data_IF_422417011097
#
_entry.id   IF_422417011097
#
_cell.length_a   1.000
_cell.length_b   1.000
_cell.length_c   1.000
_cell.angle_alpha   90.00
_cell.angle_beta   90.00
_cell.angle_gamma   90.00
#
_symmetry.space_group_name_H-M   'P 1'
#
loop_
_entity.id
_entity.type
_entity.pdbx_description
1 polymer ?
#
# COMPACT_ATOMS: atom_id res chain seq x y z
N UNK A 1 3.94 -10.86 -18.77
CA UNK A 1 4.25 -9.06 -18.65
C UNK A 1 3.69 -8.96 -19.60
N UNK A 2 3.81 -9.91 -21.31
CA UNK A 2 3.14 -8.70 -22.06
C UNK A 2 1.35 -8.53 -22.10
N UNK A 3 0.63 -8.86 -21.74
CA UNK A 3 -0.42 -8.93 -21.12
C UNK A 3 -0.71 -7.68 -20.26
N UNK A 4 0.05 -7.45 -19.06
CA UNK A 4 0.13 -6.24 -18.70
C UNK A 4 -0.05 -5.20 -19.02
N UNK A 5 0.97 -4.82 -20.06
CA UNK A 5 1.61 -4.23 -21.20
C UNK A 5 0.95 -3.93 -22.27
N UNK A 6 -0.44 -4.76 -23.06
CA UNK A 6 -1.32 -4.71 -23.39
C UNK A 6 -2.80 -3.89 -23.17
N UNK A 7 -2.87 -4.19 -21.46
CA UNK A 7 -3.46 -3.49 -20.98
C UNK A 7 -3.70 -2.09 -20.51
N UNK A 8 -2.26 -2.27 -20.09
CA UNK A 8 -1.77 -0.37 -20.09
C UNK A 8 -2.25 0.14 -21.61
N UNK A 9 -1.76 -0.27 -22.52
CA UNK A 9 -1.69 0.53 -24.22
C UNK A 9 -3.39 0.78 -24.45
N UNK A 10 -4.58 -0.13 -23.92
CA UNK A 10 -5.26 -0.01 -24.23
C UNK A 10 -6.44 1.30 -23.31
N UNK A 11 -6.01 1.19 -21.60
CA UNK A 11 -6.43 2.27 -20.97
C UNK A 11 -5.80 3.57 -21.29
N UNK A 12 -4.67 3.28 -21.01
CA UNK A 12 -3.87 5.10 -21.69
C UNK A 12 -4.98 5.48 -22.95
N UNK A 13 -5.22 4.90 -23.94
CA UNK A 13 -5.81 5.08 -25.38
C UNK A 13 -7.46 5.33 -25.51
N UNK A 14 -8.19 5.14 -23.81
CA UNK A 14 -9.33 5.72 -23.70
C UNK A 14 -9.26 6.76 -22.83
N UNK A 15 -9.98 7.85 -23.97
CA UNK A 15 -10.46 9.02 -23.07
C UNK A 15 -11.35 8.64 -21.75
N UNK A 16 -11.82 8.11 -21.87
CA UNK A 16 -13.51 8.18 -20.65
C UNK A 16 -12.66 7.68 -19.28
N UNK A 17 -11.31 6.47 -19.17
CA UNK A 17 -10.85 6.34 -17.74
C UNK A 17 -9.18 7.17 -17.70
N UNK A 18 -9.15 8.06 -18.61
CA UNK A 18 -7.69 9.19 -18.44
C UNK A 18 -7.76 9.73 -16.85
N UNK A 19 -9.23 10.01 -16.22
CA UNK A 19 -8.91 10.53 -15.49
C UNK A 19 -9.09 9.89 -13.78
N UNK A 20 -9.58 8.88 -14.21
CA UNK A 20 -10.16 7.50 -13.20
C UNK A 20 -8.93 6.45 -13.05
N UNK A 21 -8.39 5.89 -13.98
CA UNK A 21 -7.39 4.90 -13.95
C UNK A 21 -6.29 5.39 -14.48
N UNK A 22 -4.92 5.16 -14.17
CA UNK A 22 -3.85 5.50 -14.92
C UNK A 22 -2.76 4.08 -14.37
N UNK A 23 -2.50 3.18 -15.35
CA UNK A 23 -1.87 1.97 -14.88
C UNK A 23 0.11 2.64 -15.72
N UNK A 24 0.70 2.02 -14.81
CA UNK A 24 2.37 2.48 -15.17
C UNK A 24 2.94 1.02 -15.04
N UNK A 25 3.81 0.47 -16.09
CA UNK A 25 4.51 -0.43 -15.70
C UNK A 25 5.98 -0.16 -16.24
N UNK A 26 6.65 -0.64 -14.99
CA UNK A 26 8.69 0.22 -14.60
C UNK A 26 9.48 -0.68 -15.21
N UNK A 27 10.33 -0.91 -16.48
CA UNK A 27 10.72 -1.80 -16.55
C UNK A 27 12.26 -1.90 -15.74
N UNK A 28 12.99 -2.81 -15.69
CA UNK A 28 14.31 -3.09 -15.01
C UNK A 28 14.19 -2.45 -13.60
N UNK A 29 13.27 -3.02 -12.84
CA UNK A 29 13.07 -2.32 -11.79
C UNK A 29 14.03 -3.25 -11.27
N UNK A 30 14.87 -2.27 -10.31
CA UNK A 30 16.11 -2.43 -9.45
C UNK A 30 16.30 -1.71 -8.16
N UNK A 31 17.26 -1.84 -7.34
CA UNK A 31 17.33 -1.80 -5.81
C UNK A 31 17.44 0.53 -5.97
N UNK A 32 17.76 0.72 -6.56
CA UNK A 32 17.36 2.22 -7.11
C UNK A 32 16.34 3.13 -7.54
N UNK A 33 14.95 1.93 -8.29
CA UNK A 33 14.22 2.66 -8.35
C UNK A 33 12.83 1.67 -6.85
N UNK A 34 13.58 0.98 -6.54
CA UNK A 34 12.85 0.24 -4.81
C UNK A 34 12.88 1.30 -3.92
N UNK A 35 13.92 2.11 -3.69
CA UNK A 35 14.07 3.12 -2.31
C UNK A 35 13.06 4.38 -3.06
N UNK A 36 13.06 4.24 -4.52
CA UNK A 36 11.94 5.66 -4.99
C UNK A 36 10.29 5.41 -4.88
N UNK A 37 10.15 4.16 -5.10
CA UNK A 37 8.94 3.51 -5.28
C UNK A 37 8.43 3.22 -3.54
N UNK A 38 9.00 2.23 -2.74
CA UNK A 38 8.60 1.94 -1.41
C UNK A 38 8.04 2.79 -0.21
N UNK A 39 8.63 4.22 -0.95
CA UNK A 39 7.53 4.85 0.51
C UNK A 39 6.56 5.93 -0.21
N UNK A 40 6.49 5.89 -1.61
CA UNK A 40 5.49 6.23 -2.50
C UNK A 40 3.75 5.51 -2.07
N UNK A 41 3.70 4.24 -2.15
CA UNK A 41 2.36 3.64 -2.59
C UNK A 41 1.09 3.79 -0.67
N UNK A 42 -0.05 4.58 -0.86
CA UNK A 42 -0.98 3.47 0.02
C UNK A 42 -1.30 2.60 -0.01
N UNK A 43 -0.94 1.61 -0.49
CA UNK A 43 -1.37 0.17 -0.71
C UNK A 43 -0.20 -0.45 -1.52
N UNK A 44 0.37 -2.03 -0.28
CA UNK A 44 0.84 -2.58 -1.39
C UNK A 44 0.32 -3.79 -1.60
N UNK A 45 0.17 -4.65 -2.29
CA UNK A 45 -0.24 -5.88 -3.15
C UNK A 45 1.25 -7.11 -2.76
N UNK A 46 0.63 -8.01 -1.81
CA UNK A 46 1.41 -9.31 -1.30
C UNK A 46 0.06 -10.27 -1.55
N UNK A 47 -0.03 -11.01 -2.26
CA UNK A 47 -1.49 -11.85 -3.23
C UNK A 47 -0.92 -12.71 -2.98
N UNK A 48 0.42 -13.00 -2.96
CA UNK A 48 1.01 -14.83 -2.83
C UNK A 48 0.04 -15.82 -2.50
N UNK A 49 -0.49 -16.83 -2.93
CA UNK A 49 -1.44 -18.25 -3.05
C UNK A 49 -0.59 -18.86 -1.28
N UNK A 50 -1.61 -18.56 -0.39
CA UNK A 50 -1.74 -19.13 1.13
C UNK A 50 0.01 -20.30 1.08
N UNK A 51 0.88 -20.41 1.60
CA UNK A 51 2.08 -21.32 1.50
C UNK A 51 2.46 -21.17 0.63
N UNK A 52 2.45 -20.46 -0.42
CA UNK A 52 4.18 -20.34 -1.37
C UNK A 52 4.95 -19.41 -1.41
N UNK A 53 4.61 -18.49 -0.34
CA UNK A 53 5.67 -17.03 -0.13
C UNK A 53 6.13 -17.38 1.34
N UNK A 54 7.73 -18.01 1.44
CA UNK A 54 7.94 -17.84 2.27
C UNK A 54 8.53 -17.25 3.61
N UNK A 55 8.62 -15.91 2.94
CA UNK A 55 9.02 -14.70 3.59
C UNK A 55 8.94 -13.73 3.31
N UNK A 56 8.88 -13.44 2.25
CA UNK A 56 9.16 -11.91 1.21
C UNK A 56 9.31 -10.61 2.01
N UNK A 57 10.53 -10.27 1.73
CA UNK A 57 11.00 -8.96 2.86
C UNK A 57 10.75 -7.58 1.58
N UNK A 58 10.23 -7.17 1.15
CA UNK A 58 9.36 -6.22 0.49
C UNK A 58 8.28 -5.90 1.26
N UNK A 59 7.51 -6.47 1.78
CA UNK A 59 6.51 -6.89 2.37
C UNK A 59 6.80 -5.37 3.91
N UNK A 60 7.93 -6.04 4.69
CA UNK A 60 8.29 -5.56 5.77
C UNK A 60 8.94 -4.30 5.46
N UNK A 61 9.47 -3.76 3.94
CA UNK A 61 10.01 -2.72 3.95
C UNK A 61 9.01 -1.81 3.58
N UNK A 62 7.55 -1.98 3.45
CA UNK A 62 6.79 -1.29 3.15
C UNK A 62 5.71 -1.01 4.40
N UNK A 63 6.15 -2.36 5.49
CA UNK A 63 5.14 -2.29 6.74
C UNK A 63 6.32 -1.16 7.23
N UNK A 64 7.43 -0.92 7.26
CA UNK A 64 8.30 0.23 7.96
C UNK A 64 8.32 1.34 7.51
N UNK A 65 7.44 1.77 6.20
CA UNK A 65 6.86 2.89 5.70
C UNK A 65 5.53 3.21 5.91
N UNK A 66 5.01 2.39 7.11
CA UNK A 66 3.48 2.56 7.42
C UNK A 66 2.73 2.06 6.71
N UNK A 67 2.95 1.20 5.72
CA UNK A 67 1.54 0.39 5.15
C UNK A 67 1.84 -0.69 5.47
N UNK A 68 -0.03 -1.13 5.73
CA UNK A 68 -0.14 -2.49 6.30
C UNK A 68 -0.09 -3.53 5.36
N UNK A 69 0.16 -4.51 5.48
CA UNK A 69 -0.32 -5.98 5.13
C UNK A 69 -1.84 -6.48 4.39
N UNK A 70 -2.46 -6.82 3.08
CA UNK A 70 -3.92 -6.70 3.03
C UNK A 70 -4.15 -8.44 2.85
N UNK A 71 -2.92 -9.37 2.84
CA UNK A 71 -3.37 -10.73 2.92
C UNK A 71 -2.68 -11.73 4.41
N UNK A 72 -3.10 -12.86 4.12
CA UNK A 72 -2.42 -14.30 5.63
C UNK A 72 -1.80 -14.84 4.62
N UNK A 73 -0.64 -14.51 4.52
CA UNK A 73 0.91 -15.93 4.03
C UNK A 73 2.02 -14.98 4.55
N UNK A 74 2.97 -15.98 4.55
CA UNK A 74 4.44 -15.97 4.72
C UNK A 74 4.38 -15.01 5.82
N UNK A 75 5.46 -14.21 5.78
CA UNK A 75 6.15 -12.97 7.05
C UNK A 75 5.34 -11.73 7.37
N UNK A 76 3.75 -12.11 6.64
CA UNK A 76 2.55 -11.29 6.80
C UNK A 76 1.71 -11.97 7.85
N UNK A 77 2.26 -12.94 8.77
CA UNK A 77 1.59 -13.88 9.73
C UNK A 77 2.82 -12.78 10.67
N UNK A 78 3.67 -13.15 10.49
CA UNK A 78 4.73 -12.35 11.52
C UNK A 78 4.60 -10.75 11.78
N UNK A 79 4.29 -10.14 10.83
CA UNK A 79 3.84 -8.85 10.91
C UNK A 79 2.52 -8.59 11.43
N UNK A 80 1.47 -9.52 11.51
CA UNK A 80 0.21 -9.40 12.46
C UNK A 80 0.63 -9.79 13.92
N UNK A 81 1.49 -10.57 14.25
CA UNK A 81 1.62 -11.02 15.32
C UNK A 81 2.22 -9.83 15.91
N UNK A 82 3.53 -8.67 15.45
CA UNK A 82 3.75 -7.69 15.82
C UNK A 82 3.12 -6.59 16.63
N UNK A 83 2.19 -6.06 14.80
CA UNK A 83 1.90 -4.90 14.64
C UNK A 83 -0.06 -4.98 15.56
N UNK A 84 -0.01 -6.43 16.07
CA UNK A 84 -1.78 -6.99 16.37
C UNK A 84 -2.64 -6.59 15.18
N UNK A 85 -3.54 -7.37 15.38
CA UNK A 85 -4.87 -8.57 14.57
C UNK A 85 -5.29 -7.29 14.04
N UNK A 86 -5.89 -6.39 15.24
CA UNK A 86 -6.60 -5.45 15.45
C UNK A 86 -5.99 -4.13 14.28
N UNK A 87 -5.48 -4.11 13.99
CA UNK A 87 -4.93 -3.11 12.83
C UNK A 87 -5.33 -3.64 11.64
N UNK A 88 -5.40 -4.27 11.12
CA UNK A 88 -5.35 -5.59 10.27
C UNK A 88 -6.60 -5.20 9.68
N UNK A 89 -6.22 -5.32 8.38
CA UNK A 89 -8.00 -4.47 6.90
C UNK A 89 -8.39 -5.92 6.80
N UNK A 90 -7.80 -7.17 7.62
CA UNK A 90 -8.42 -8.31 7.29
C UNK A 90 -9.45 -8.97 8.53
N UNK A 91 -8.69 -8.29 9.60
CA UNK A 91 -9.50 -8.54 11.28
C UNK A 91 -11.24 -8.11 11.11
N UNK A 92 -11.75 -8.67 11.64
CA UNK A 92 -13.04 -8.66 12.09
C UNK A 92 -13.70 -7.47 12.99
N UNK A 93 -12.65 -6.88 13.75
CA UNK A 93 -12.70 -5.41 14.77
C UNK A 93 -11.93 -4.75 14.05
N UNK A 94 -11.41 -4.60 13.39
CA UNK A 94 -10.60 -3.57 12.52
C UNK A 94 -10.54 -2.12 13.14
N UNK A 95 -9.75 -2.02 14.37
CA UNK A 95 -10.06 -0.34 14.61
C UNK A 95 -10.00 1.17 14.38
N UNK A 96 -8.69 0.75 12.98
CA UNK A 96 -8.12 1.62 12.60
C UNK A 96 -8.90 2.17 10.78
N UNK A 97 -9.17 3.29 10.15
CA UNK A 97 -9.64 3.30 8.82
C UNK A 97 -8.40 2.76 8.14
N UNK A 98 -7.99 2.20 7.25
CA UNK A 98 -7.39 1.87 5.65
C UNK A 98 -6.82 3.38 5.44
N UNK A 99 -5.19 3.35 5.01
CA UNK A 99 -4.07 2.47 4.94
C UNK A 99 -2.72 2.92 6.13
N UNK A 100 -3.23 3.84 7.30
CA UNK A 100 -2.22 4.45 8.04
C UNK A 100 -1.42 3.93 9.24
N UNK A 101 -0.51 3.33 9.09
CA UNK A 101 0.46 3.03 10.57
C UNK A 101 0.50 4.60 11.17
N UNK A 102 -0.35 4.78 12.26
CA UNK A 102 0.51 6.09 12.90
C UNK A 102 1.87 6.01 13.03
N UNK A 103 2.55 6.95 12.72
CA UNK A 103 3.96 7.28 12.93
C UNK A 103 4.73 6.87 14.17
N UNK A 104 5.56 6.20 14.42
CA UNK A 104 6.40 5.31 15.70
C UNK A 104 6.45 6.42 17.03
N UNK A 105 6.26 7.94 16.49
CA UNK A 105 6.58 9.23 17.42
C UNK A 105 5.13 10.05 17.44
N UNK A 106 4.31 9.61 18.10
CA UNK A 106 3.24 10.33 18.82
C UNK A 106 2.98 9.57 20.04
N UNK A 107 3.42 10.60 21.24
CA UNK A 107 2.85 10.21 22.47
C UNK A 107 1.50 10.22 22.97
N UNK A 108 1.40 8.52 23.57
CA UNK A 108 0.29 8.56 24.46
C UNK A 108 -0.91 9.64 24.47
N UNK A 109 -1.41 10.55 24.01
CA UNK A 109 -2.45 10.80 24.03
C UNK A 109 -3.75 10.10 24.72
N UNK A 110 -3.88 9.93 26.03
CA UNK A 110 -4.91 8.99 26.60
C UNK A 110 -6.17 9.59 26.53
N UNK A 111 -7.32 9.45 25.19
CA UNK A 111 -8.54 9.42 25.15
C UNK A 111 -9.00 8.40 24.08
N UNK A 112 -9.86 7.88 25.03
CA UNK A 112 -11.05 6.72 24.32
C UNK A 112 -11.48 7.13 23.12
N UNK A 113 -11.92 6.40 22.17
CA UNK A 113 -12.43 6.35 20.95
C UNK A 113 -13.74 6.43 21.05
N UNK A 114 -14.72 6.86 20.83
CA UNK A 114 -16.18 7.10 20.89
C UNK A 114 -16.50 6.09 19.95
N UNK A 115 -17.05 5.50 20.03
CA UNK A 115 -18.04 4.45 18.78
C UNK A 115 -18.97 5.46 18.01
N UNK A 116 -18.07 5.55 16.94
CA UNK A 116 -18.58 6.43 15.64
C UNK A 116 -17.60 6.18 14.58
N UNK A 117 -17.71 4.69 13.69
CA UNK A 117 -16.65 4.46 13.06
C UNK A 117 -17.75 4.94 11.48
N UNK A 118 -17.15 6.24 11.62
CA UNK A 118 -18.72 7.10 10.46
C UNK A 118 -17.63 7.73 9.94
N UNK A 119 -16.55 7.63 8.51
CA UNK A 119 -16.37 9.03 8.18
C UNK A 119 -15.17 8.98 7.35
N UNK A 120 -14.21 8.53 7.32
CA UNK A 120 -12.71 8.38 6.54
C UNK A 120 -12.92 8.20 5.47
N UNK A 121 -13.36 9.37 4.34
CA UNK A 121 -13.25 9.23 3.43
C UNK A 121 -11.94 9.03 2.40
N UNK A 122 -11.32 8.40 2.07
CA UNK A 122 -9.87 8.31 1.62
C UNK A 122 -10.00 9.33 0.30
N UNK A 123 -8.92 9.95 1.16
CA UNK A 123 -8.49 11.54 0.11
C UNK A 123 -7.09 10.97 -0.57
N UNK A 124 -7.48 10.78 -2.12
CA UNK A 124 -6.14 10.42 -2.91
C UNK A 124 -5.33 11.82 -2.86
N UNK A 125 -3.92 11.49 -2.48
CA UNK A 125 -2.91 12.76 -2.94
C UNK A 125 -2.27 12.63 -3.61
N UNK A 126 -2.34 13.28 -4.81
CA UNK A 126 -2.08 13.42 -5.97
C UNK A 126 -0.12 12.68 -5.64
N UNK A 127 0.94 12.27 -6.80
CA UNK A 127 1.92 11.66 -6.58
C UNK A 127 2.96 12.50 -6.70
N UNK A 128 2.68 13.47 -7.29
CA UNK A 128 3.70 14.94 -7.12
C UNK A 128 3.88 15.40 -5.77
N UNK A 129 2.56 15.37 -5.01
CA UNK A 129 2.56 16.03 -3.79
C UNK A 129 3.38 14.56 -2.58
N UNK A 130 2.94 13.55 -3.38
CA UNK A 130 3.20 12.54 -2.28
C UNK A 130 4.62 12.20 -1.87
N UNK A 131 5.27 11.90 -3.94
CA UNK A 131 6.31 11.35 -3.85
C UNK A 131 7.12 12.12 -5.23
N UNK A 132 7.55 13.06 -5.15
CA UNK A 132 8.52 13.90 -6.53
C UNK A 132 9.19 13.36 -6.82
N UNK A 133 10.14 12.32 -6.30
CA UNK A 133 10.99 11.43 -6.95
C UNK A 133 9.84 10.57 -8.28
N UNK A 134 9.02 9.93 -7.72
CA UNK A 134 8.45 9.03 -7.86
C UNK A 134 7.49 9.45 -9.34
N UNK A 135 7.14 10.93 -9.15
CA UNK A 135 6.46 11.89 -10.11
C UNK A 135 7.81 11.69 -11.35
N UNK A 136 8.94 11.82 -11.29
CA UNK A 136 9.86 12.27 -12.11
C UNK A 136 10.28 10.72 -13.11
N UNK A 137 9.87 9.74 -12.54
CA UNK A 137 10.04 8.22 -12.85
C UNK A 137 9.03 7.66 -13.58
N UNK A 138 7.72 8.53 -13.69
CA UNK A 138 6.35 8.44 -13.57
C UNK A 138 5.91 9.11 -15.28
N UNK A 139 6.62 10.18 -15.47
CA UNK A 139 6.97 11.61 -16.48
C UNK A 139 7.30 11.51 -17.46
#
# INVERSE_FOLDING_TARGET
IRLIVNVVRIITADADTKDLLSLYFLPDYSVSLAEVLIPAPDISQHISTAGTEASGTSNMKFCLNGLLPVTVDGANIDIAEEVGESNLPWAPHAVRPFPLMPPANRSRSRTAPSRTCAGSTYHPVPIEEKCPALAQVLS
#
